data_IF_868480384323
#
_entry.id   IF_868480384323
#
_cell.length_a   1.000
_cell.length_b   1.000
_cell.length_c   1.000
_cell.angle_alpha   90.00
_cell.angle_beta   90.00
_cell.angle_gamma   90.00
#
_symmetry.space_group_name_H-M   'P 1'
#
loop_
_entity.id
_entity.type
_entity.pdbx_description
1 polymer ?
#
# COMPACT_ATOMS: atom_id res chain seq x y z
N UNK A 1 0.81 10.46 -3.52
CA UNK A 1 0.98 9.57 -4.39
C UNK A 1 0.18 9.55 -5.51
N UNK A 2 -0.87 8.89 -4.89
CA UNK A 2 -1.95 8.95 -6.26
C UNK A 2 -2.27 9.93 -7.24
N UNK A 3 -2.40 11.11 -6.68
CA UNK A 3 -2.21 11.98 -7.56
C UNK A 3 -1.44 12.53 -8.45
N UNK A 4 -0.01 12.54 -7.88
CA UNK A 4 1.17 12.74 -8.59
C UNK A 4 1.30 11.85 -9.82
N UNK A 5 0.82 10.71 -9.32
CA UNK A 5 1.25 9.97 -10.38
C UNK A 5 0.49 10.11 -12.00
N UNK A 6 -1.27 10.18 -11.67
CA UNK A 6 -2.28 10.36 -12.36
C UNK A 6 -1.43 12.41 -13.07
N UNK A 7 -1.15 12.81 -12.38
CA UNK A 7 -0.67 14.27 -13.25
C UNK A 7 1.02 14.23 -13.84
N UNK A 8 1.64 13.08 -13.26
CA UNK A 8 2.52 12.96 -14.36
C UNK A 8 2.54 11.89 -15.60
N UNK A 9 1.59 11.29 -15.74
CA UNK A 9 0.93 10.58 -17.04
C UNK A 9 -0.09 11.18 -17.06
N UNK A 10 -0.33 12.38 -17.24
CA UNK A 10 -1.71 12.95 -17.93
C UNK A 10 -2.48 12.41 -17.91
N UNK A 11 -3.22 11.35 -16.88
CA UNK A 11 -4.01 10.70 -17.42
C UNK A 11 -5.36 11.68 -16.46
N UNK A 12 -6.89 11.85 -17.35
CA UNK A 12 -8.11 12.27 -16.83
C UNK A 12 -8.49 11.37 -15.27
N UNK A 13 -7.84 10.58 -15.15
CA UNK A 13 -8.41 10.14 -13.43
C UNK A 13 -7.24 8.79 -13.28
N UNK A 14 -7.11 8.50 -11.57
CA UNK A 14 -6.19 7.74 -11.39
C UNK A 14 -7.02 6.18 -11.29
N UNK A 15 -6.26 5.53 -11.93
CA UNK A 15 -6.38 4.31 -12.36
C UNK A 15 -7.07 3.04 -11.23
N UNK A 16 -8.72 2.68 -11.16
CA UNK A 16 -8.86 1.85 -10.34
C UNK A 16 -9.17 2.83 -9.17
N UNK A 17 -9.84 3.37 -9.45
CA UNK A 17 -10.34 4.83 -8.31
C UNK A 17 -11.34 4.10 -7.08
N UNK A 18 -12.40 3.57 -7.57
CA UNK A 18 -13.36 2.88 -6.51
C UNK A 18 -12.36 1.63 -5.88
N UNK A 19 -11.03 0.96 -6.47
CA UNK A 19 -10.77 0.16 -5.58
C UNK A 19 -9.07 1.01 -4.65
N UNK A 20 -8.85 1.66 -4.84
CA UNK A 20 -7.96 2.44 -4.40
C UNK A 20 -9.11 2.93 -3.29
N UNK A 21 -10.17 3.32 -3.45
CA UNK A 21 -11.16 4.14 -2.34
C UNK A 21 -11.38 2.78 -1.24
N UNK A 22 -11.35 1.41 -2.07
CA UNK A 22 -12.02 0.55 -1.01
C UNK A 22 -10.90 -0.22 -0.38
N UNK A 23 -9.63 -0.27 -0.62
CA UNK A 23 -8.52 -0.18 -0.17
C UNK A 23 -7.96 0.56 1.84
N UNK A 24 -7.87 1.64 0.57
CA UNK A 24 -8.02 2.76 1.69
C UNK A 24 -9.33 2.71 2.68
N UNK A 25 -10.10 2.35 2.76
CA UNK A 25 -11.28 2.00 3.55
C UNK A 25 -11.03 0.58 4.81
N UNK A 26 -10.54 -0.18 3.52
CA UNK A 26 -9.96 -1.27 4.24
C UNK A 26 -9.10 -1.83 4.85
N UNK A 27 -7.73 -0.86 4.89
CA UNK A 27 -6.91 -0.51 5.79
C UNK A 27 -7.30 0.43 6.94
N UNK A 28 -7.84 1.21 6.92
CA UNK A 28 -8.63 1.58 8.30
C UNK A 28 -9.49 0.98 9.28
N UNK A 29 -10.25 0.18 8.15
CA UNK A 29 -11.36 -1.04 8.98
C UNK A 29 -10.15 -1.69 9.36
N UNK A 30 -9.44 -2.58 9.10
CA UNK A 30 -8.43 -3.67 9.52
C UNK A 30 -7.41 -2.86 10.06
N UNK A 31 -6.93 -1.65 10.08
CA UNK A 31 -6.01 -1.20 11.18
C UNK A 31 -6.38 -1.48 12.42
N UNK A 32 -7.82 -1.08 12.91
CA UNK A 32 -8.38 -0.94 13.80
C UNK A 32 -8.23 -2.01 14.85
N UNK A 33 -7.93 -3.32 14.21
CA UNK A 33 -8.25 -4.42 14.66
C UNK A 33 -6.77 -5.16 14.75
N UNK A 34 -6.11 -4.75 14.30
CA UNK A 34 -4.71 -5.75 14.31
C UNK A 34 -3.75 -5.35 15.79
N UNK A 35 -3.81 -4.35 16.51
CA UNK A 35 -2.95 -3.43 17.36
C UNK A 35 -2.25 -4.63 18.19
N UNK A 36 -2.82 -6.24 18.62
CA UNK A 36 -2.01 -7.03 19.42
C UNK A 36 -0.96 -7.88 18.58
N UNK A 37 -0.46 -7.64 17.52
CA UNK A 37 0.48 -7.82 17.02
C UNK A 37 1.56 -7.30 17.57
N UNK A 38 1.67 -6.37 18.34
CA UNK A 38 2.76 -5.18 18.88
C UNK A 38 2.87 -6.45 19.82
N UNK A 39 1.88 -7.52 20.72
CA UNK A 39 1.88 -7.63 22.34
C UNK A 39 2.17 -9.25 22.08
N UNK A 40 3.05 -10.19 20.96
CA UNK A 40 2.67 -11.00 20.60
C UNK A 40 3.85 -12.11 21.49
N UNK A 41 4.55 -11.42 22.26
CA UNK A 41 5.45 -11.58 23.85
C UNK A 41 4.98 -11.71 24.94
N UNK A 42 4.06 -10.58 24.87
CA UNK A 42 2.98 -10.75 26.46
C UNK A 42 2.49 -12.27 26.77
N UNK A 43 2.34 -13.12 26.40
CA UNK A 43 2.11 -14.41 26.34
C UNK A 43 0.88 -14.65 26.41
N UNK A 44 0.34 -14.37 24.93
CA UNK A 44 -1.09 -14.46 24.45
C UNK A 44 -1.25 -15.92 23.90
N UNK A 45 -2.49 -16.33 24.18
CA UNK A 45 -3.23 -17.95 23.88
C UNK A 45 -2.96 -17.70 22.52
N UNK A 46 -2.23 -19.33 21.95
CA UNK A 46 -2.18 -19.47 20.42
C UNK A 46 -3.21 -18.93 19.28
N UNK A 47 -5.09 -19.45 20.10
CA UNK A 47 -5.54 -18.38 18.86
C UNK A 47 -5.92 -17.39 18.39
N UNK A 48 -5.65 -16.55 19.59
CA UNK A 48 -5.28 -15.36 19.74
C UNK A 48 -4.13 -14.52 18.84
N UNK A 49 -3.14 -15.26 19.13
CA UNK A 49 -1.97 -14.69 18.19
C UNK A 49 -1.84 -15.19 16.93
N UNK A 50 -2.67 -16.39 16.40
CA UNK A 50 -2.95 -16.67 14.82
C UNK A 50 -3.52 -15.70 14.17
N UNK A 51 -5.09 -15.67 15.18
CA UNK A 51 -5.99 -14.42 14.81
C UNK A 51 -5.19 -13.02 14.41
N UNK A 52 -4.56 -12.64 15.42
CA UNK A 52 -3.86 -11.34 14.93
C UNK A 52 -3.21 -11.49 13.68
N UNK A 53 -2.23 -12.47 14.19
CA UNK A 53 -1.35 -12.68 12.88
C UNK A 53 -2.03 -12.60 11.46
N UNK A 54 -2.99 -13.70 11.29
CA UNK A 54 -3.42 -13.35 9.93
C UNK A 54 -4.15 -12.06 9.52
N UNK A 55 -4.65 -11.78 10.47
CA UNK A 55 -5.78 -10.47 10.12
C UNK A 55 -4.63 -9.85 9.93
N UNK A 56 -3.34 -8.99 10.30
CA UNK A 56 -2.58 -8.16 9.79
C UNK A 56 -2.08 -8.38 8.40
N UNK A 57 -1.68 -10.13 8.30
CA UNK A 57 -1.17 -10.05 6.42
C UNK A 57 -2.18 -10.08 5.80
N UNK A 58 -3.24 -9.48 6.17
CA UNK A 58 -4.37 -9.56 4.87
C UNK A 58 -4.34 -7.60 4.97
N UNK A 59 -3.83 -7.13 5.91
CA UNK A 59 -3.42 -5.77 4.94
C UNK A 59 -2.59 -5.87 4.17
N UNK A 60 -1.85 -6.52 3.76
CA UNK A 60 -1.07 -6.62 3.00
C UNK A 60 -2.09 -6.50 1.54
N UNK A 61 -2.86 -6.98 1.32
CA UNK A 61 -4.07 -7.03 -0.16
C UNK A 61 -4.35 -5.48 -0.45
N UNK A 62 -4.99 -5.07 0.04
CA UNK A 62 -5.29 -3.70 -0.07
C UNK A 62 -4.17 -2.59 -0.32
N UNK A 63 -2.77 -2.85 0.05
CA UNK A 63 -1.82 -1.95 0.25
C UNK A 63 -1.42 -2.42 -0.94
N UNK A 64 -1.02 -3.62 -1.32
CA UNK A 64 -0.49 -3.96 -2.91
C UNK A 64 -1.72 -3.42 -4.08
N UNK A 65 -2.99 -3.17 -3.61
CA UNK A 65 -3.83 -2.62 -4.40
C UNK A 65 -3.44 -1.05 -5.04
N UNK A 66 -2.94 -0.20 -4.01
CA UNK A 66 -2.42 0.94 -4.27
C UNK A 66 -0.97 0.94 -5.09
N UNK A 67 -0.30 -0.11 -4.34
CA UNK A 67 1.41 -0.22 -4.74
C UNK A 67 1.04 -0.70 -6.88
N UNK A 68 0.39 -1.34 -7.00
CA UNK A 68 -0.14 -2.01 -8.42
C UNK A 68 -0.89 -0.80 -9.04
N UNK A 69 -1.82 -0.25 -8.70
CA UNK A 69 -2.26 0.65 -9.10
C UNK A 69 -1.32 1.81 -9.51
N UNK A 70 -0.17 2.15 -9.06
CA UNK A 70 0.56 3.07 -9.24
C UNK A 70 1.48 2.91 -9.84
N UNK A 71 1.86 1.73 -9.96
CA UNK A 71 3.44 1.23 -11.19
C UNK A 71 2.10 1.15 -12.58
N UNK A 72 1.25 1.14 -12.55
CA UNK A 72 0.21 0.81 -13.70
C UNK A 72 0.43 2.05 -14.23
N UNK A 73 0.06 3.30 -13.54
CA UNK A 73 0.08 4.67 -13.92
C UNK A 73 0.84 5.06 -14.32
N UNK A 74 2.47 4.78 -13.77
CA UNK A 74 3.62 5.14 -14.07
C UNK A 74 4.31 4.44 -15.25
N UNK A 75 4.19 3.40 -15.47
CA UNK A 75 4.21 2.42 -16.52
C UNK A 75 4.01 3.10 -17.95
N UNK A 76 3.02 4.17 -18.15
CA UNK A 76 2.50 4.98 -19.12
C UNK A 76 3.61 5.85 -19.06
N UNK A 77 4.36 6.82 -18.07
CA UNK A 77 4.63 7.78 -18.09
C UNK A 77 6.37 7.74 -18.86
N UNK A 78 6.04 7.45 -19.79
CA UNK A 78 7.43 7.73 -20.68
C UNK A 78 7.91 9.21 -20.64
N UNK A 79 7.43 10.32 -20.74
CA UNK A 79 7.44 12.11 -21.08
C UNK A 79 8.03 12.49 -19.56
N UNK A 80 8.53 12.17 -19.03
CA UNK A 80 9.38 12.89 -18.00
C UNK A 80 10.05 12.72 -16.78
N UNK A 81 11.19 11.39 -17.36
CA UNK A 81 12.17 10.97 -16.74
C UNK A 81 13.27 11.81 -15.91
N UNK A 82 12.99 13.19 -16.53
CA UNK A 82 13.79 13.83 -15.52
C UNK A 82 13.34 14.93 -14.61
N UNK A 83 12.28 14.64 -14.30
CA UNK A 83 11.41 15.18 -13.25
C UNK A 83 12.23 14.97 -11.60
N UNK A 84 12.28 15.19 -10.64
CA UNK A 84 12.81 14.90 -9.70
C UNK A 84 12.10 13.75 -9.09
N UNK A 85 10.84 14.66 -9.24
CA UNK A 85 9.63 14.16 -8.42
C UNK A 85 9.15 12.30 -8.75
N UNK A 86 9.65 11.93 -10.12
CA UNK A 86 9.55 10.84 -10.80
C UNK A 86 10.43 9.65 -9.71
N UNK A 87 11.72 10.31 -9.60
CA UNK A 87 12.46 9.49 -8.80
C UNK A 87 12.19 9.37 -7.32
N UNK A 88 11.67 10.56 -6.71
CA UNK A 88 10.93 10.37 -5.61
C UNK A 88 9.89 9.15 -5.06
N UNK A 89 8.74 9.47 -6.51
CA UNK A 89 7.86 7.93 -6.28
C UNK A 89 8.35 7.32 -6.46
N UNK A 90 9.19 6.47 -7.92
CA UNK A 90 10.11 5.34 -7.50
C UNK A 90 10.84 4.86 -6.17
N UNK A 91 11.58 5.84 -5.73
CA UNK A 91 11.85 5.28 -4.29
C UNK A 91 11.16 5.48 -3.34
N UNK A 92 10.12 6.16 -2.92
CA UNK A 92 8.93 5.64 -2.78
C UNK A 92 8.40 4.11 -2.41
N UNK A 93 7.64 3.75 -4.25
CA UNK A 93 6.99 2.54 -3.71
C UNK A 93 8.36 1.51 -3.49
N UNK A 94 9.40 1.45 -4.02
CA UNK A 94 10.37 0.48 -3.79
C UNK A 94 10.95 0.02 -2.20
N UNK A 95 11.20 1.33 -1.51
CA UNK A 95 11.13 1.35 -0.11
C UNK A 95 9.74 0.60 0.74
N UNK A 96 9.10 1.37 0.70
CA UNK A 96 7.73 0.97 1.30
C UNK A 96 7.42 -0.62 0.82
N UNK A 97 7.75 -1.15 -0.59
CA UNK A 97 7.29 -2.28 -1.00
C UNK A 97 8.32 -3.53 0.01
N UNK A 98 9.56 -3.20 -0.01
CA UNK A 98 10.52 -3.63 0.74
C UNK A 98 10.22 -3.32 2.15
N UNK A 99 9.85 -2.53 2.88
CA UNK A 99 9.85 -2.44 4.06
C UNK A 99 8.25 -3.15 4.61
N UNK A 100 7.40 -3.11 3.50
CA UNK A 100 6.12 -4.26 4.00
C UNK A 100 6.21 -5.28 4.02
N UNK A 101 7.29 -5.70 2.97
CA UNK A 101 7.76 -7.43 3.00
C UNK A 101 8.45 -8.00 4.17
N UNK A 102 9.05 -7.12 5.05
CA UNK A 102 9.81 -7.50 6.31
C UNK A 102 8.60 -7.32 7.61
N UNK A 103 7.54 -6.29 7.29
CA UNK A 103 6.81 -6.75 8.32
C UNK A 103 6.20 -7.31 8.52
#
# INVERSE_FOLDING_TARGET
VSHICMVLTNNDSVFGYLGLVFAMGGIVCLGSVVWAHHMFMVGLDIKTTVFFSSVTMVIGVPTGIKVFSWLYMLGSSRSRLWDPVIWWIIGFIVLFTIGGVTG
#
